data_IF_975871731381
#
_entry.id   IF_975871731381
#
_cell.length_a   1.000
_cell.length_b   1.000
_cell.length_c   1.000
_cell.angle_alpha   90.00
_cell.angle_beta   90.00
_cell.angle_gamma   90.00
#
_symmetry.space_group_name_H-M   'P 1'
#
loop_
_entity.id
_entity.type
_entity.pdbx_description
1 polymer ?
#
# COMPACT_ATOMS: atom_id res chain seq x y z
N UNK A 1 2.45 -24.94 -74.85
CA UNK A 1 1.74 -24.64 -76.51
C UNK A 1 1.60 -26.40 -76.43
N UNK A 2 0.85 -27.52 -76.85
CA UNK A 2 -0.62 -27.08 -76.65
C UNK A 2 -1.18 -28.13 -75.96
N UNK A 3 -2.71 -27.96 -75.22
CA UNK A 3 -3.77 -27.58 -75.73
C UNK A 3 -5.09 -28.63 -75.29
N UNK A 4 -6.17 -27.81 -75.25
CA UNK A 4 -7.50 -28.07 -75.06
C UNK A 4 -8.44 -29.50 -74.37
N UNK A 5 -8.93 -29.09 -73.61
CA UNK A 5 -10.23 -29.33 -73.29
C UNK A 5 -11.31 -30.74 -73.50
N UNK A 6 -11.85 -31.15 -72.99
CA UNK A 6 -13.12 -30.65 -71.55
C UNK A 6 -13.41 -32.47 -71.48
N UNK A 7 -14.21 -32.75 -70.44
CA UNK A 7 -16.07 -31.83 -69.75
C UNK A 7 -16.63 -31.81 -68.57
N UNK A 8 -17.52 -30.53 -69.04
CA UNK A 8 -18.46 -30.49 -68.35
C UNK A 8 -19.34 -31.18 -67.17
N UNK A 9 -19.77 -30.58 -65.89
CA UNK A 9 -20.40 -30.77 -65.09
C UNK A 9 -21.84 -31.32 -64.85
N UNK A 10 -22.01 -31.73 -63.63
CA UNK A 10 -23.47 -31.37 -62.89
C UNK A 10 -23.28 -31.23 -61.28
N UNK A 11 -23.06 -30.63 -60.53
CA UNK A 11 -23.54 -30.23 -59.42
C UNK A 11 -24.03 -30.93 -57.75
N UNK A 12 -23.51 -30.59 -57.17
CA UNK A 12 -24.30 -30.47 -56.11
C UNK A 12 -24.19 -29.13 -54.76
N UNK A 13 -24.82 -28.60 -54.53
CA UNK A 13 -24.66 -27.34 -53.75
C UNK A 13 -24.35 -27.21 -52.36
N UNK A 14 -23.32 -26.15 -51.97
CA UNK A 14 -23.14 -25.78 -50.48
C UNK A 14 -22.65 -24.22 -50.79
N UNK A 15 -24.01 -23.39 -50.18
CA UNK A 15 -23.76 -22.00 -49.99
C UNK A 15 -23.00 -21.92 -48.80
N UNK A 16 -21.80 -21.00 -48.94
CA UNK A 16 -20.76 -20.65 -48.38
C UNK A 16 -21.00 -18.88 -48.97
N UNK A 17 -21.51 -18.51 -47.78
CA UNK A 17 -21.58 -17.01 -47.20
C UNK A 17 -19.90 -16.95 -46.52
N UNK A 18 -19.40 -16.33 -47.34
CA UNK A 18 -18.28 -15.06 -47.02
C UNK A 18 -18.85 -14.20 -45.87
N UNK A 19 -18.03 -14.34 -44.75
CA UNK A 19 -17.94 -13.05 -43.87
C UNK A 19 -16.93 -12.17 -44.24
N UNK A 20 -16.99 -11.07 -44.25
CA UNK A 20 -16.21 -9.91 -44.29
C UNK A 20 -15.45 -10.08 -42.67
N UNK A 21 -14.49 -10.21 -42.51
CA UNK A 21 -13.50 -9.48 -41.23
C UNK A 21 -13.05 -8.21 -40.58
N UNK A 22 -13.69 -7.47 -42.14
CA UNK A 22 -13.13 -6.20 -41.96
C UNK A 22 -14.04 -5.03 -40.93
N UNK A 23 -15.15 -5.22 -40.98
CA UNK A 23 -16.69 -4.96 -40.54
C UNK A 23 -16.52 -4.42 -38.38
N UNK A 24 -15.46 -5.28 -37.89
CA UNK A 24 -15.35 -5.51 -36.70
C UNK A 24 -14.45 -5.35 -35.76
N UNK A 25 -13.30 -3.69 -36.59
CA UNK A 25 -12.55 -3.27 -36.05
C UNK A 25 -12.37 -1.96 -35.61
N UNK A 26 -13.39 -1.29 -36.52
CA UNK A 26 -13.49 -0.08 -36.75
C UNK A 26 -14.74 0.56 -35.32
N UNK A 27 -14.95 -0.08 -34.75
CA UNK A 27 -16.28 0.36 -34.03
C UNK A 27 -15.70 0.28 -32.17
N UNK A 28 -14.30 -0.53 -31.90
CA UNK A 28 -13.99 -0.40 -30.45
C UNK A 28 -12.89 0.66 -30.48
N UNK A 29 -12.63 1.40 -31.43
CA UNK A 29 -11.20 2.77 -31.23
C UNK A 29 -12.73 4.01 -31.23
N UNK A 30 -13.68 3.96 -31.40
CA UNK A 30 -14.92 5.31 -31.14
C UNK A 30 -15.09 5.45 -29.61
N UNK A 31 -15.34 4.12 -28.81
CA UNK A 31 -15.75 4.13 -27.66
C UNK A 31 -14.80 4.42 -26.83
N UNK A 32 -13.42 4.25 -27.03
CA UNK A 32 -12.28 4.36 -26.28
C UNK A 32 -12.35 5.84 -26.09
N UNK A 33 -12.68 6.56 -26.44
CA UNK A 33 -12.29 8.07 -26.87
C UNK A 33 -13.75 8.94 -26.59
N UNK A 34 -14.37 8.49 -26.47
CA UNK A 34 -16.28 9.55 -25.94
C UNK A 34 -16.11 9.47 -24.90
N UNK A 35 -15.58 8.97 -23.66
CA UNK A 35 -15.73 9.11 -22.29
C UNK A 35 -14.27 10.03 -21.65
N UNK A 36 -14.08 10.70 -22.66
CA UNK A 36 -13.11 11.89 -22.17
C UNK A 36 -13.79 13.21 -21.98
N UNK A 37 -14.97 13.60 -22.38
CA UNK A 37 -15.77 15.06 -22.44
C UNK A 37 -15.99 15.08 -21.04
N UNK A 38 -14.80 15.87 -20.47
CA UNK A 38 -15.47 16.83 -19.83
C UNK A 38 -15.86 17.13 -18.12
N UNK A 39 -16.37 15.96 -17.60
CA UNK A 39 -16.75 15.54 -16.59
C UNK A 39 -15.81 15.75 -15.06
N UNK A 40 -15.57 17.30 -15.08
CA UNK A 40 -15.82 17.28 -13.75
C UNK A 40 -14.35 16.18 -12.69
N UNK A 41 -13.48 16.04 -13.20
CA UNK A 41 -12.22 16.08 -11.96
C UNK A 41 -12.02 17.23 -10.86
N UNK A 42 -12.96 18.06 -10.29
CA UNK A 42 -12.63 18.71 -9.42
C UNK A 42 -14.16 18.37 -8.27
N UNK A 43 -13.57 17.19 -7.75
CA UNK A 43 -13.71 16.90 -6.61
C UNK A 43 -13.26 18.06 -5.45
N UNK A 44 -13.66 19.01 -4.91
CA UNK A 44 -12.87 19.34 -4.00
C UNK A 44 -12.26 18.61 -2.58
N UNK A 45 -10.78 18.73 -3.49
CA UNK A 45 -10.26 17.97 -2.58
C UNK A 45 -10.24 18.24 -0.89
N UNK A 46 -10.12 17.41 -0.09
CA UNK A 46 -10.27 18.11 1.44
C UNK A 46 -9.15 18.34 2.58
N UNK A 47 -7.94 17.77 1.30
CA UNK A 47 -6.65 18.27 2.09
C UNK A 47 -6.19 19.79 2.30
N UNK A 48 -6.44 20.33 3.40
CA UNK A 48 -5.75 21.61 4.00
C UNK A 48 -4.42 21.71 3.81
N UNK A 49 -3.76 20.83 3.13
CA UNK A 49 -2.36 20.86 3.16
C UNK A 49 -1.66 21.98 2.21
N UNK A 50 -0.67 22.68 2.80
CA UNK A 50 0.26 23.58 2.36
C UNK A 50 1.28 23.04 1.10
N UNK A 51 1.00 21.74 0.87
CA UNK A 51 1.91 20.70 -0.16
C UNK A 51 0.86 20.51 -1.39
N UNK A 52 -0.17 20.41 -1.47
CA UNK A 52 -0.96 20.65 -2.56
C UNK A 52 -1.32 21.81 -3.24
N UNK A 53 -0.53 21.75 -4.29
CA UNK A 53 -0.45 22.61 -5.25
C UNK A 53 -1.10 22.58 -6.32
N UNK A 54 -1.70 23.64 -7.26
CA UNK A 54 -2.13 23.00 -8.81
C UNK A 54 -1.05 21.98 -9.90
N UNK A 55 -0.20 21.79 -9.46
CA UNK A 55 1.04 20.49 -9.95
C UNK A 55 -0.01 19.15 -10.26
N UNK A 56 0.86 18.90 -10.62
CA UNK A 56 0.61 16.98 -11.20
C UNK A 56 0.61 16.51 -10.15
N UNK A 57 0.33 14.95 -10.05
CA UNK A 57 0.54 14.08 -9.03
C UNK A 57 1.70 12.80 -9.83
N UNK A 58 2.91 12.76 -8.95
CA UNK A 58 3.79 11.83 -9.10
C UNK A 58 3.24 10.62 -8.07
N UNK A 59 3.14 9.68 -8.74
CA UNK A 59 2.79 8.41 -7.37
C UNK A 59 3.87 7.53 -7.49
N UNK A 60 4.66 6.79 -6.35
CA UNK A 60 5.12 5.83 -6.51
C UNK A 60 4.30 4.23 -6.11
N UNK A 61 4.66 3.18 -6.76
CA UNK A 61 3.96 2.08 -5.90
C UNK A 61 5.07 0.93 -5.94
N UNK A 62 5.10 0.18 -4.51
CA UNK A 62 6.17 -0.74 -4.62
C UNK A 62 5.43 -1.86 -3.54
N UNK A 63 5.63 -2.86 -4.44
CA UNK A 63 4.80 -4.36 -4.04
C UNK A 63 5.88 -5.16 -2.79
N UNK A 64 5.15 -5.76 -1.97
CA UNK A 64 5.93 -6.61 -1.20
C UNK A 64 6.96 -7.85 -1.62
N UNK A 65 8.10 -7.72 -1.38
CA UNK A 65 9.29 -8.46 -1.88
C UNK A 65 8.85 -10.34 -2.30
N UNK A 66 8.87 -10.74 -2.74
CA UNK A 66 8.26 -11.54 -3.99
C UNK A 66 6.80 -12.01 -4.38
N UNK A 67 5.98 -10.81 -4.19
CA UNK A 67 4.79 -10.39 -5.00
C UNK A 67 5.34 -10.73 -6.52
N UNK A 68 4.45 -11.40 -7.53
CA UNK A 68 4.83 -11.61 -8.73
C UNK A 68 3.90 -10.80 -9.54
N UNK A 69 3.74 -10.26 -10.32
CA UNK A 69 2.31 -10.57 -11.17
C UNK A 69 2.14 -11.87 -11.75
N UNK A 70 1.23 -12.19 -11.32
CA UNK A 70 0.94 -13.81 -11.63
C UNK A 70 -1.00 -13.81 -10.99
N UNK A 71 -1.23 -15.14 -11.11
CA UNK A 71 -2.58 -15.24 -10.82
C UNK A 71 -3.00 -14.74 -9.58
N UNK A 72 -2.42 -14.70 -8.54
CA UNK A 72 -2.68 -13.67 -7.18
C UNK A 72 -2.11 -12.38 -6.80
N UNK A 73 -2.87 -11.29 -7.78
CA UNK A 73 -2.57 -10.04 -7.10
C UNK A 73 -2.48 -9.21 -6.29
N UNK A 74 -1.71 -8.75 -5.87
CA UNK A 74 -1.54 -7.46 -4.60
C UNK A 74 -2.35 -6.31 -4.26
N UNK A 75 -2.78 -5.63 -3.49
CA UNK A 75 -3.65 -4.44 -3.43
C UNK A 75 -3.05 -3.53 -4.25
N UNK A 76 -1.47 -3.32 -4.44
CA UNK A 76 -0.87 -2.38 -4.48
C UNK A 76 -0.74 -2.11 -6.29
N UNK A 77 -0.91 -3.22 -6.80
CA UNK A 77 -1.51 -3.94 -8.48
C UNK A 77 -2.45 -3.65 -8.62
N UNK A 78 -3.50 -3.95 -8.03
CA UNK A 78 -4.81 -3.04 -8.14
C UNK A 78 -5.59 -1.93 -7.81
N UNK A 79 -4.39 -1.08 -7.21
CA UNK A 79 -5.12 0.48 -7.21
C UNK A 79 -3.59 0.81 -8.43
N UNK A 80 -3.11 0.17 -8.34
CA UNK A 80 -2.38 1.04 -9.99
C UNK A 80 -2.98 0.58 -11.33
N UNK A 81 -3.94 -0.49 -11.24
CA UNK A 81 -4.52 -0.92 -12.54
C UNK A 81 -5.41 0.63 -12.71
N UNK A 82 -6.34 0.63 -10.99
CA UNK A 82 -7.27 1.82 -11.19
C UNK A 82 -6.91 3.30 -11.30
N UNK A 83 -5.42 3.46 -11.61
CA UNK A 83 -5.04 4.54 -11.45
C UNK A 83 -4.93 5.50 -12.87
N UNK A 84 -5.25 6.57 -12.87
CA UNK A 84 -5.38 7.21 -14.08
C UNK A 84 -3.79 7.50 -15.13
N UNK A 85 -3.65 6.79 -15.57
CA UNK A 85 -2.08 7.12 -16.85
C UNK A 85 -2.20 8.31 -17.66
N UNK A 86 -2.39 9.98 -16.74
CA UNK A 86 -1.74 10.87 -18.06
C UNK A 86 -0.92 11.69 -17.51
N UNK A 87 0.14 11.64 -17.93
CA UNK A 87 1.02 12.53 -17.85
C UNK A 87 1.28 13.80 -16.98
N UNK A 88 0.46 14.86 -18.16
CA UNK A 88 -0.22 15.85 -17.68
C UNK A 88 -0.47 16.08 -16.29
N UNK A 89 -1.26 14.91 -15.71
CA UNK A 89 -2.23 15.20 -14.28
C UNK A 89 -1.33 14.48 -13.31
N UNK A 90 -0.91 12.96 -13.84
CA UNK A 90 -0.86 11.98 -12.73
C UNK A 90 0.42 11.10 -13.59
N UNK A 91 2.24 11.12 -13.25
CA UNK A 91 3.02 10.72 -13.45
C UNK A 91 2.58 9.50 -12.73
N UNK A 92 3.15 8.45 -13.17
CA UNK A 92 3.37 6.66 -11.72
C UNK A 92 4.74 6.23 -12.25
N UNK A 93 5.15 5.35 -11.09
CA UNK A 93 6.07 4.27 -10.83
C UNK A 93 5.57 2.93 -10.25
N UNK A 94 6.18 1.72 -11.11
CA UNK A 94 5.61 0.84 -10.28
C UNK A 94 6.96 -0.21 -10.09
N UNK A 95 7.06 -1.10 -8.92
CA UNK A 95 7.72 -1.84 -8.85
C UNK A 95 7.27 -3.14 -7.70
N UNK A 96 7.60 -4.08 -8.32
CA UNK A 96 7.03 -5.68 -8.45
C UNK A 96 7.89 -6.15 -7.11
N UNK A 97 8.73 -5.22 -5.95
CA UNK A 97 9.74 -5.72 -5.19
C UNK A 97 10.64 -6.88 -5.27
N UNK A 98 10.91 -7.65 -6.47
CA UNK A 98 11.76 -8.81 -7.04
C UNK A 98 13.35 -8.13 -7.02
N UNK A 99 14.24 -8.90 -6.36
CA UNK A 99 15.33 -8.85 -6.53
C UNK A 99 16.08 -9.61 -7.44
N UNK A 100 16.98 -9.97 -8.31
CA UNK A 100 17.69 -10.76 -9.13
C UNK A 100 18.11 -11.81 -8.14
N UNK A 101 17.54 -13.20 -7.96
CA UNK A 101 18.24 -13.83 -6.97
C UNK A 101 19.05 -15.38 -7.44
N UNK A 102 20.37 -15.39 -7.31
CA UNK A 102 21.23 -16.09 -7.94
C UNK A 102 20.85 -17.45 -6.88
N UNK A 103 20.51 -18.22 -7.88
CA UNK A 103 20.17 -19.77 -7.20
C UNK A 103 21.40 -20.33 -7.07
N UNK A 104 21.82 -20.62 -5.27
CA UNK A 104 23.00 -21.42 -5.02
C UNK A 104 22.86 -22.62 -4.53
N UNK A 105 23.72 -23.63 -5.20
CA UNK A 105 24.43 -25.14 -5.11
C UNK A 105 24.62 -25.60 -4.06
N UNK A 106 24.06 -26.66 -3.34
CA UNK A 106 24.47 -27.63 -1.99
C UNK A 106 25.01 -28.30 -2.16
N UNK A 107 26.03 -28.20 -0.89
CA UNK A 107 27.15 -29.45 -0.51
C UNK A 107 27.35 -29.69 0.73
N UNK A 108 27.01 -28.75 1.69
CA UNK A 108 27.27 -28.98 3.00
C UNK A 108 26.64 -28.33 4.08
N UNK A 109 25.66 -28.98 5.27
CA UNK A 109 24.06 -28.66 5.86
C UNK A 109 25.12 -27.70 6.56
N UNK A 110 26.22 -27.32 7.76
CA UNK A 110 26.80 -26.86 8.89
C UNK A 110 27.14 -25.19 8.16
N UNK A 111 27.88 -25.12 7.39
CA UNK A 111 28.48 -24.43 6.36
C UNK A 111 27.82 -23.47 5.70
N UNK A 112 26.51 -24.29 4.81
CA UNK A 112 25.77 -23.84 4.20
C UNK A 112 24.45 -23.09 5.19
N UNK A 113 24.65 -23.54 6.11
CA UNK A 113 23.37 -22.48 6.87
C UNK A 113 23.97 -20.63 7.48
N UNK A 114 25.38 -21.00 8.23
CA UNK A 114 25.46 -19.26 8.12
C UNK A 114 25.99 -18.61 7.09
N UNK A 115 26.45 -19.15 6.06
CA UNK A 115 26.78 -18.75 5.16
C UNK A 115 25.08 -18.63 4.11
N UNK A 116 24.61 -18.82 4.21
CA UNK A 116 22.70 -18.98 3.52
C UNK A 116 22.49 -17.84 4.29
N UNK A 117 22.57 -17.98 5.37
CA UNK A 117 21.74 -16.67 6.19
C UNK A 117 22.20 -15.58 5.70
N UNK A 118 23.72 -15.26 5.93
CA UNK A 118 24.28 -14.12 5.57
C UNK A 118 23.76 -13.73 3.78
N UNK A 119 24.00 -14.86 2.77
CA UNK A 119 23.92 -14.17 2.19
C UNK A 119 22.07 -14.22 1.61
N UNK A 120 21.71 -14.58 2.12
CA UNK A 120 20.38 -13.94 1.99
C UNK A 120 19.76 -12.76 2.63
N UNK A 121 20.14 -12.80 3.65
CA UNK A 121 20.65 -11.31 4.36
C UNK A 121 20.93 -10.13 3.88
N UNK A 122 22.53 -10.11 3.06
CA UNK A 122 22.97 -9.46 2.62
C UNK A 122 21.84 -9.12 0.88
N UNK A 123 21.26 -10.63 0.38
CA UNK A 123 20.47 -10.41 -0.59
C UNK A 123 19.21 -9.54 -0.63
N UNK A 124 18.44 -9.60 0.66
CA UNK A 124 17.26 -8.85 0.93
C UNK A 124 17.83 -7.25 1.37
N UNK A 125 19.10 -7.16 2.10
CA UNK A 125 18.78 -5.30 2.04
C UNK A 125 19.62 -5.10 0.71
N UNK A 126 20.34 -5.42 -0.29
CA UNK A 126 20.99 -5.11 -1.21
C UNK A 126 19.61 -4.75 -2.22
N UNK A 127 18.55 -5.76 -2.56
CA UNK A 127 17.33 -5.70 -2.97
C UNK A 127 16.71 -4.37 -2.52
N UNK A 128 16.42 -4.11 -1.04
CA UNK A 128 15.97 -2.98 -0.27
C UNK A 128 16.59 -1.86 -0.61
N UNK A 129 18.03 -1.62 -0.68
CA UNK A 129 18.56 -0.55 -0.78
C UNK A 129 18.33 0.32 -2.71
N UNK A 130 18.65 -1.38 -3.44
CA UNK A 130 18.39 -0.78 -4.50
C UNK A 130 16.74 -0.41 -5.10
N UNK A 131 15.68 -0.98 -4.74
CA UNK A 131 14.40 -0.65 -4.76
C UNK A 131 13.95 1.16 -4.69
N UNK A 132 14.37 1.33 -3.14
CA UNK A 132 14.64 2.97 -2.88
C UNK A 132 15.00 3.65 -3.06
N UNK A 133 16.37 3.67 -3.77
CA UNK A 133 16.92 4.63 -4.82
C UNK A 133 16.40 4.48 -5.88
N UNK A 134 16.36 3.25 -6.52
CA UNK A 134 15.38 3.12 -7.96
C UNK A 134 13.86 3.92 -7.81
N UNK A 135 13.84 4.02 -7.08
CA UNK A 135 12.29 4.90 -6.84
C UNK A 135 12.13 6.40 -6.46
N UNK A 136 13.31 6.58 -5.83
CA UNK A 136 13.96 7.89 -5.44
C UNK A 136 14.78 8.83 -6.65
N UNK A 137 15.32 7.91 -7.55
CA UNK A 137 16.09 8.13 -8.48
C UNK A 137 14.69 9.04 -9.68
N UNK A 138 13.76 7.57 -9.63
CA UNK A 138 12.89 8.20 -10.52
C UNK A 138 12.08 9.43 -10.30
N UNK A 139 11.36 9.59 -9.12
CA UNK A 139 11.15 10.84 -8.37
C UNK A 139 12.04 11.68 -8.77
N UNK A 140 13.77 12.17 -8.90
CA UNK A 140 14.50 13.30 -9.02
C UNK A 140 14.09 13.44 -10.36
N UNK A 141 13.81 12.59 -11.69
CA UNK A 141 13.87 12.76 -12.62
C UNK A 141 12.64 13.26 -13.36
N UNK A 142 11.34 12.59 -12.65
CA UNK A 142 9.96 13.23 -13.31
C UNK A 142 9.42 14.26 -12.03
N UNK A 143 9.86 14.99 -11.06
CA UNK A 143 9.42 15.86 -10.26
C UNK A 143 8.99 17.17 -10.82
N UNK A 144 7.97 18.01 -10.76
CA UNK A 144 8.08 19.46 -11.61
C UNK A 144 7.92 20.34 -10.16
N UNK A 145 8.31 21.29 -10.02
CA UNK A 145 7.80 22.05 -8.65
C UNK A 145 6.32 22.24 -8.54
N UNK A 146 6.10 21.93 -7.77
CA UNK A 146 4.41 21.93 -7.20
C UNK A 146 4.03 20.52 -7.46
N UNK A 147 4.33 19.60 -7.93
CA UNK A 147 4.05 18.21 -8.05
C UNK A 147 3.38 17.37 -6.40
N UNK A 148 2.50 16.56 -6.23
CA UNK A 148 2.02 16.43 -5.08
C UNK A 148 2.54 14.76 -5.43
N UNK A 149 3.07 13.98 -4.25
CA UNK A 149 4.17 12.97 -4.51
C UNK A 149 2.94 12.24 -3.14
N UNK A 150 2.48 11.09 -3.99
CA UNK A 150 2.16 10.19 -3.68
C UNK A 150 3.06 8.90 -3.40
N UNK A 151 3.01 7.99 -2.38
CA UNK A 151 3.70 6.66 -1.88
C UNK A 151 2.59 5.70 -1.53
N UNK A 152 2.87 4.46 -2.15
CA UNK A 152 2.13 3.17 -1.74
C UNK A 152 2.99 2.15 -1.46
N UNK A 153 2.87 1.55 -0.66
CA UNK A 153 3.50 0.31 -0.48
C UNK A 153 2.76 -0.99 0.46
N UNK A 154 2.87 -1.87 0.33
CA UNK A 154 2.26 -3.35 0.78
C UNK A 154 3.49 -3.99 1.70
N UNK A 155 3.71 -4.31 2.91
CA UNK A 155 5.09 -5.64 3.64
C UNK A 155 6.01 -4.66 3.67
N UNK A 156 7.42 -4.84 3.02
CA UNK A 156 8.41 -4.30 3.12
C UNK A 156 8.57 -3.27 1.75
N UNK A 157 7.41 -2.92 1.07
CA UNK A 157 6.89 -2.12 0.44
C UNK A 157 6.48 -0.87 0.96
N UNK A 158 5.84 -1.15 1.69
CA UNK A 158 5.35 -0.04 2.69
C UNK A 158 6.48 0.61 3.44
N UNK A 159 7.62 -0.11 3.69
CA UNK A 159 8.44 0.13 4.95
C UNK A 159 9.43 0.54 3.89
N UNK A 160 9.52 0.71 2.78
CA UNK A 160 10.30 0.94 1.42
C UNK A 160 9.78 2.50 1.26
N UNK A 161 8.62 2.78 0.73
CA UNK A 161 7.89 4.19 0.86
C UNK A 161 8.01 5.08 2.31
N UNK A 162 8.17 4.12 2.97
CA UNK A 162 8.53 5.11 4.50
C UNK A 162 9.59 5.88 4.50
N UNK A 163 10.76 4.81 4.12
CA UNK A 163 12.05 5.14 4.19
C UNK A 163 12.29 6.74 3.20
N UNK A 164 11.88 6.51 1.50
CA UNK A 164 11.59 7.60 0.69
C UNK A 164 11.24 8.41 1.08
N UNK A 165 9.95 8.75 2.16
CA UNK A 165 9.72 9.55 2.77
C UNK A 165 10.71 10.57 3.68
N UNK A 166 11.30 9.43 4.36
CA UNK A 166 12.12 9.58 5.18
C UNK A 166 13.73 10.47 4.77
N UNK A 167 13.82 10.34 3.58
CA UNK A 167 14.87 10.64 2.28
C UNK A 167 14.54 11.87 2.05
N UNK A 168 13.32 12.15 1.35
CA UNK A 168 13.17 13.54 1.28
C UNK A 168 12.65 14.52 2.48
N UNK A 169 12.86 13.94 3.16
CA UNK A 169 12.44 15.01 4.66
C UNK A 169 14.40 15.58 4.97
N UNK A 170 14.38 14.26 5.21
CA UNK A 170 16.36 14.66 5.54
C UNK A 170 16.93 15.36 4.73
N UNK A 171 17.32 15.05 3.49
CA UNK A 171 18.51 15.31 2.80
C UNK A 171 17.57 16.11 1.39
N UNK A 172 16.05 16.03 1.14
CA UNK A 172 15.63 16.45 0.22
C UNK A 172 15.31 15.72 -0.90
N UNK A 173 14.83 16.31 -2.08
CA UNK A 173 14.38 16.08 -3.07
C UNK A 173 15.61 16.65 -4.33
N UNK A 174 16.25 15.64 -4.75
CA UNK A 174 17.78 16.25 -5.69
C UNK A 174 16.79 16.70 -6.69
N UNK A 175 18.01 18.01 -7.29
CA UNK A 175 17.33 18.20 -8.53
C UNK A 175 17.92 17.31 -9.37
N UNK A 176 17.11 17.01 -10.62
CA UNK A 176 17.33 16.49 -11.55
C UNK A 176 18.85 16.46 -12.29
N UNK A 177 19.20 15.47 -12.71
CA UNK A 177 20.28 15.34 -13.16
C UNK A 177 21.45 14.84 -12.30
N UNK A 178 21.45 15.70 -11.01
CA UNK A 178 22.10 14.80 -9.93
C UNK A 178 22.45 13.44 -9.22
N UNK A 179 21.99 12.41 -10.47
CA UNK A 179 21.54 10.69 -10.12
C UNK A 179 22.92 10.48 -9.19
N UNK A 180 24.02 10.86 -9.96
CA UNK A 180 25.84 9.83 -8.78
C UNK A 180 25.68 10.43 -7.56
N UNK A 181 24.98 11.92 -6.95
CA UNK A 181 24.90 12.12 -5.62
C UNK A 181 23.85 11.09 -4.99
N UNK A 182 22.75 10.37 -5.67
CA UNK A 182 21.44 9.41 -4.57
C UNK A 182 22.45 8.54 -3.90
N UNK A 183 23.36 8.24 -3.70
CA UNK A 183 24.08 6.93 -3.27
C UNK A 183 24.38 7.68 -2.00
N UNK A 184 25.44 8.86 -2.03
CA UNK A 184 25.88 9.51 -1.14
C UNK A 184 24.48 10.53 -0.26
N UNK A 185 23.49 11.09 -0.62
CA UNK A 185 22.05 11.40 -0.23
C UNK A 185 21.80 9.99 0.54
N UNK A 186 21.56 8.99 0.48
CA UNK A 186 21.11 7.80 1.25
C UNK A 186 21.42 7.29 2.21
N UNK A 187 23.82 7.40 2.29
CA UNK A 187 24.04 7.22 2.89
C UNK A 187 24.40 8.41 4.74
N UNK A 188 24.16 9.71 4.01
CA UNK A 188 23.82 10.88 4.97
C UNK A 188 22.46 10.65 5.46
N UNK A 189 21.27 10.28 4.67
CA UNK A 189 20.13 9.99 5.63
C UNK A 189 20.34 9.05 6.90
N UNK A 190 20.95 8.03 6.31
CA UNK A 190 21.27 6.58 7.06
C UNK A 190 22.12 6.86 9.07
N UNK A 191 23.15 8.06 8.48
CA UNK A 191 23.98 8.32 9.34
C UNK A 191 23.05 9.36 10.14
N UNK A 192 21.69 9.64 9.96
CA UNK A 192 20.73 10.96 11.22
C UNK A 192 20.12 9.83 12.22
N UNK A 193 20.62 8.88 12.40
CA UNK A 193 19.98 7.67 13.33
C UNK A 193 20.41 8.02 14.37
N UNK A 194 19.19 8.69 15.25
CA UNK A 194 19.82 8.90 16.67
C UNK A 194 20.09 8.12 17.43
N UNK A 195 21.41 8.14 18.47
CA UNK A 195 21.73 7.35 19.29
C UNK A 195 20.82 7.02 20.78
N UNK A 196 20.84 5.76 21.23
CA UNK A 196 19.94 5.32 22.03
C UNK A 196 20.37 6.41 23.22
N UNK A 197 19.91 7.69 24.00
CA UNK A 197 19.47 8.27 25.23
C UNK A 197 21.24 7.92 26.01
N UNK A 198 21.88 8.86 25.60
CA UNK A 198 22.70 9.10 26.03
C UNK A 198 23.93 10.40 25.00
N UNK A 199 23.61 11.75 25.93
CA UNK A 199 23.88 13.24 24.91
C UNK A 199 24.03 13.67 23.75
N UNK A 200 23.81 14.50 23.64
CA UNK A 200 23.76 15.02 22.56
C UNK A 200 25.15 15.45 21.33
N UNK A 201 25.60 14.14 21.54
CA UNK A 201 27.08 13.89 20.79
C UNK A 201 26.80 15.03 19.56
N UNK A 202 28.06 15.71 19.62
CA UNK A 202 28.49 17.25 18.29
C UNK A 202 28.33 16.64 17.97
N UNK A 203 28.65 15.34 17.22
CA UNK A 203 28.65 14.40 15.81
C UNK A 203 26.58 13.90 15.09
N UNK A 204 25.69 14.13 16.13
CA UNK A 204 24.71 14.32 15.48
C UNK A 204 24.28 15.42 14.71
N UNK A 205 24.34 16.23 15.83
CA UNK A 205 24.43 17.51 15.70
C UNK A 205 24.80 17.99 14.28
N UNK A 206 26.04 17.45 14.26
CA UNK A 206 27.07 18.17 12.63
C UNK A 206 26.59 16.76 11.70
N UNK A 207 25.90 16.11 11.76
CA UNK A 207 25.18 15.27 10.69
C UNK A 207 24.03 15.65 10.21
N UNK A 208 23.16 16.30 11.51
CA UNK A 208 21.42 17.16 11.16
C UNK A 208 21.99 18.40 10.33
N UNK A 209 23.02 18.90 10.50
CA UNK A 209 23.55 20.19 10.20
C UNK A 209 24.00 20.03 8.18
N UNK A 210 24.86 18.99 8.21
CA UNK A 210 25.05 18.79 7.09
C UNK A 210 24.27 18.09 6.19
N UNK A 211 23.07 17.44 6.58
CA UNK A 211 21.88 16.64 6.19
C UNK A 211 21.31 18.29 5.89
N UNK A 212 20.76 19.12 6.25
CA UNK A 212 20.27 20.30 6.27
C UNK A 212 21.14 21.45 4.75
N UNK A 213 22.03 21.44 5.18
CA UNK A 213 23.19 22.23 4.13
C UNK A 213 23.27 21.42 2.85
N UNK A 214 23.11 19.82 2.65
CA UNK A 214 23.12 18.91 1.76
C UNK A 214 21.64 19.38 0.78
N UNK A 215 20.42 18.94 1.67
CA UNK A 215 19.27 19.38 1.15
C UNK A 215 19.09 20.88 0.92
N UNK A 216 19.70 22.15 1.32
CA UNK A 216 19.93 23.34 0.96
C UNK A 216 20.15 23.95 -0.24
N UNK A 217 21.92 22.93 -0.77
CA UNK A 217 22.49 22.88 -1.95
C UNK A 217 21.89 22.12 -3.29
N UNK A 218 21.60 21.22 -2.85
CA UNK A 218 21.65 20.04 -4.03
C UNK A 218 20.02 19.66 -4.53
N UNK A 219 19.22 19.88 -3.35
CA UNK A 219 17.85 19.55 -3.24
C UNK A 219 16.57 20.67 -4.06
N UNK A 220 15.34 19.89 -4.42
CA UNK A 220 14.41 21.33 -4.92
C UNK A 220 13.61 21.88 -3.16
N UNK A 221 13.34 23.42 -3.71
CA UNK A 221 13.02 23.73 -2.31
C UNK A 221 11.26 23.31 -1.52
N UNK A 222 11.32 22.98 -0.84
CA UNK A 222 10.07 23.12 -0.07
C UNK A 222 9.28 21.70 -0.58
N UNK A 223 9.84 20.87 -1.01
CA UNK A 223 9.76 19.39 -1.59
C UNK A 223 9.23 18.65 -0.04
N UNK A 224 8.00 18.35 -0.14
CA UNK A 224 7.23 17.51 0.93
C UNK A 224 6.19 16.63 -0.02
N UNK A 225 6.48 15.13 1.06
CA UNK A 225 5.26 14.13 0.56
C UNK A 225 3.81 14.63 1.22
N UNK A 226 3.13 14.17 0.19
CA UNK A 226 2.00 14.66 0.06
C UNK A 226 0.87 13.44 0.76
N UNK A 227 1.23 11.89 0.21
CA UNK A 227 0.56 10.87 0.98
C UNK A 227 1.25 9.92 0.65
N UNK A 228 0.79 9.45 2.12
CA UNK A 228 1.48 7.88 2.18
C UNK A 228 0.53 6.89 2.47
N UNK A 229 0.29 5.25 1.49
CA UNK A 229 -0.21 4.47 1.81
C UNK A 229 -0.18 3.22 1.82
N UNK A 230 -0.19 3.03 3.25
CA UNK A 230 0.77 1.51 3.47
C UNK A 230 -0.17 0.34 3.95
N UNK A 231 -0.29 -0.62 3.65
CA UNK A 231 -0.69 -2.31 3.77
C UNK A 231 0.34 -2.74 4.75
N UNK A 232 0.00 -3.03 5.75
CA UNK A 232 0.63 -4.03 6.93
C UNK A 232 2.30 -3.49 6.92
N UNK A 233 2.92 -2.62 7.09
CA UNK A 233 4.20 -2.20 6.97
C UNK A 233 5.11 -3.45 8.39
N UNK A 234 5.70 -4.60 7.23
CA UNK A 234 7.09 -5.29 8.04
C UNK A 234 8.11 -4.75 7.36
N UNK A 235 9.13 -4.56 8.92
CA UNK A 235 10.49 -3.55 9.00
C UNK A 235 11.57 -5.14 8.37
N UNK A 236 11.28 -5.91 8.57
CA UNK A 236 11.88 -7.28 8.55
C UNK A 236 12.76 -7.58 7.35
N UNK A 237 14.04 -6.43 7.35
CA UNK A 237 15.20 -6.38 6.45
C UNK A 237 16.26 -7.42 7.20
N UNK A 238 15.87 -8.21 6.51
CA UNK A 238 17.22 -9.91 6.56
C UNK A 238 16.36 -10.62 8.37
N UNK A 239 17.31 -11.43 8.79
CA UNK A 239 16.56 -12.63 9.64
C UNK A 239 17.10 -11.75 10.93
N UNK A 240 17.49 -11.01 10.82
CA UNK A 240 17.66 -10.02 12.43
C UNK A 240 17.23 -8.71 12.30
N UNK A 241 16.41 -8.33 13.20
CA UNK A 241 15.88 -6.93 13.53
C UNK A 241 17.09 -5.63 13.61
N UNK A 242 17.33 -5.15 12.76
CA UNK A 242 17.94 -3.61 12.80
C UNK A 242 16.84 -2.83 13.38
N UNK A 243 17.94 -1.59 13.99
CA UNK A 243 17.49 -0.50 14.11
C UNK A 243 16.71 0.34 13.02
N UNK A 244 15.60 0.76 13.44
CA UNK A 244 14.65 1.75 12.10
C UNK A 244 15.61 2.60 11.19
N UNK A 245 14.94 3.00 10.28
CA UNK A 245 15.32 3.94 9.35
C UNK A 245 15.14 5.30 9.63
N UNK A 246 15.78 6.09 10.43
CA UNK A 246 15.29 7.69 10.26
C UNK A 246 14.02 7.85 10.07
N UNK A 247 13.23 8.65 10.56
CA UNK A 247 11.73 9.25 10.22
C UNK A 247 10.46 7.78 9.73
N UNK A 248 10.93 6.90 9.49
CA UNK A 248 10.06 5.58 9.39
C UNK A 248 9.07 5.44 10.32
N UNK A 249 9.61 5.45 11.62
CA UNK A 249 8.66 5.12 13.20
C UNK A 249 8.57 6.29 14.13
N UNK A 250 8.89 7.81 13.20
CA UNK A 250 8.78 8.72 14.88
C UNK A 250 7.15 9.48 14.39
N UNK A 251 6.27 8.91 13.78
CA UNK A 251 4.81 9.38 14.41
C UNK A 251 4.34 9.82 12.66
N UNK A 252 5.44 9.62 11.63
CA UNK A 252 4.73 10.22 10.45
C UNK A 252 4.87 11.41 10.07
N UNK A 253 5.18 12.51 11.01
CA UNK A 253 4.50 14.04 11.05
C UNK A 253 5.32 14.69 9.98
N UNK A 254 6.10 14.13 9.35
CA UNK A 254 6.98 14.89 8.34
C UNK A 254 6.25 14.77 7.25
N UNK A 255 5.27 13.84 6.91
CA UNK A 255 4.40 13.72 5.43
C UNK A 255 2.71 14.48 6.18
N UNK A 256 2.53 14.92 4.91
CA UNK A 256 0.79 15.92 5.16
C UNK A 256 0.03 14.52 5.32
N UNK A 257 -0.47 13.09 4.88
CA UNK A 257 -1.01 12.16 4.91
C UNK A 257 -0.78 11.00 5.08
N UNK A 258 -0.93 10.16 6.12
CA UNK A 258 -0.56 9.20 6.38
C UNK A 258 -1.44 8.20 6.24
N UNK A 259 -1.93 6.59 5.86
CA UNK A 259 -2.79 5.65 5.70
C UNK A 259 -1.76 4.50 5.98
N UNK A 260 -2.65 3.84 6.83
CA UNK A 260 -1.90 2.20 7.09
C UNK A 260 -2.91 1.17 7.51
N UNK A 261 -3.09 -0.14 6.47
CA UNK A 261 -4.33 -0.75 6.93
C UNK A 261 -3.55 -1.66 7.51
N UNK A 262 -3.71 -2.16 8.71
CA UNK A 262 -3.07 -3.45 9.43
C UNK A 262 -4.00 -5.06 9.71
N UNK A 263 -3.56 -5.64 9.76
CA UNK A 263 -4.30 -7.58 9.60
C UNK A 263 -3.97 -7.50 11.44
N UNK A 264 -5.89 -8.04 11.12
CA UNK A 264 -6.02 -8.18 12.55
C UNK A 264 -5.53 -9.78 12.88
N UNK A 265 -5.59 -10.48 11.96
CA UNK A 265 -5.45 -12.05 12.28
C UNK A 265 -3.75 -12.96 11.75
N UNK A 266 -2.97 -11.47 11.83
CA UNK A 266 -1.73 -12.56 11.43
C UNK A 266 -0.84 -12.22 12.78
N UNK A 267 -0.34 -13.49 13.04
CA UNK A 267 0.31 -14.11 14.06
C UNK A 267 1.30 -14.85 13.94
N UNK A 268 2.31 -14.50 12.95
CA UNK A 268 3.99 -15.00 12.85
C UNK A 268 5.02 -13.91 13.18
N UNK A 269 5.53 -13.95 14.16
CA UNK A 269 6.57 -13.46 14.38
C UNK A 269 7.23 -12.75 13.57
N UNK A 270 7.67 -12.71 12.34
CA UNK A 270 8.60 -12.21 11.39
C UNK A 270 8.07 -11.25 10.60
N UNK A 271 5.96 -11.35 10.49
CA UNK A 271 5.17 -10.44 10.07
C UNK A 271 4.74 -9.39 10.99
N UNK A 272 5.53 -9.43 12.45
CA UNK A 272 5.04 -8.02 13.50
C UNK A 272 4.92 -6.55 12.62
N UNK A 273 3.94 -6.20 12.49
CA UNK A 273 3.93 -4.92 11.80
C UNK A 273 4.77 -3.53 12.74
N UNK A 274 5.40 -2.66 11.86
CA UNK A 274 5.69 -1.57 12.29
C UNK A 274 4.40 -0.13 12.28
N UNK A 275 4.39 0.03 13.40
CA UNK A 275 3.14 1.24 13.51
C UNK A 275 3.86 2.70 12.82
N UNK A 276 2.96 3.26 13.09
CA UNK A 276 3.48 4.73 13.09
C UNK A 276 4.58 5.61 13.73
N UNK A 277 4.19 5.20 15.07
CA UNK A 277 4.87 5.39 16.37
C UNK A 277 5.96 3.85 16.62
N UNK A 278 6.39 2.99 15.53
CA UNK A 278 6.93 1.90 16.00
C UNK A 278 6.28 1.28 16.30
N UNK A 279 6.74 0.70 17.70
CA UNK A 279 6.00 -0.09 18.74
C UNK A 279 4.66 0.24 19.03
N UNK A 280 4.11 2.14 18.87
CA UNK A 280 2.82 2.87 19.22
C UNK A 280 1.89 3.27 18.50
N UNK A 281 0.81 2.93 18.43
CA UNK A 281 -0.08 3.74 17.40
C UNK A 281 0.51 5.14 17.64
N UNK A 282 -0.90 5.74 16.42
CA UNK A 282 -0.61 7.33 16.48
C UNK A 282 -0.99 8.19 17.79
N UNK A 283 0.28 10.08 17.91
CA UNK A 283 0.19 10.37 18.61
C UNK A 283 -1.21 11.19 19.25
N UNK A 284 -1.76 11.15 17.92
CA UNK A 284 -2.75 12.47 17.64
C UNK A 284 -2.20 13.73 17.07
N UNK A 285 -1.11 13.63 16.59
CA UNK A 285 -0.04 14.54 15.77
C UNK A 285 -0.34 14.10 14.29
N UNK A 286 -0.43 15.39 13.44
CA UNK A 286 -0.30 14.86 12.32
C UNK A 286 -1.86 14.28 11.78
N UNK A 287 -1.69 14.24 10.16
CA UNK A 287 -2.61 13.51 9.60
C UNK A 287 -2.61 12.04 9.74
N UNK A 288 -2.54 10.97 10.72
CA UNK A 288 -2.15 9.63 10.24
C UNK A 288 -3.10 9.09 10.92
N UNK A 289 -3.46 8.54 10.05
CA UNK A 289 -4.98 6.95 10.35
C UNK A 289 -4.35 5.37 10.25
N UNK A 290 -4.40 4.93 11.19
CA UNK A 290 -3.62 3.38 11.63
C UNK A 290 -5.29 2.39 11.47
N UNK A 291 -5.67 1.52 11.07
CA UNK A 291 -7.00 1.16 10.56
C UNK A 291 -7.10 -0.35 10.55
N UNK A 292 -7.32 -1.51 11.58
CA UNK A 292 -7.17 -2.46 11.16
C UNK A 292 -8.84 -3.23 10.52
N UNK A 293 -8.31 -4.24 9.57
CA UNK A 293 -9.19 -5.14 8.91
C UNK A 293 -9.22 -6.44 9.52
N UNK A 294 -9.91 -7.14 9.20
CA UNK A 294 -10.08 -8.58 9.32
C UNK A 294 -9.37 -9.66 8.27
N UNK A 295 -8.29 -10.29 8.58
CA UNK A 295 -7.73 -11.44 7.98
C UNK A 295 -6.23 -11.21 8.31
N UNK A 296 -5.37 -12.08 7.68
CA UNK A 296 -3.82 -12.45 7.59
C UNK A 296 -3.18 -11.74 6.46
N UNK A 297 -1.88 -10.92 6.94
CA UNK A 297 -1.04 -10.15 6.07
C UNK A 297 -1.74 -9.68 4.11
N UNK A 298 -1.56 -10.86 4.07
CA UNK A 298 -1.53 -11.08 2.43
C UNK A 298 -3.32 -11.03 2.37
N UNK A 299 -3.84 -11.50 3.27
CA UNK A 299 -5.69 -10.92 3.24
C UNK A 299 -5.78 -9.18 2.74
N UNK A 300 -5.35 -8.39 3.19
CA UNK A 300 -5.26 -7.66 3.60
C UNK A 300 -4.12 -6.71 2.69
N UNK A 301 -3.04 -7.04 1.98
CA UNK A 301 -2.62 -6.33 1.23
C UNK A 301 -2.70 -7.34 -0.11
N UNK A 302 -3.26 -8.34 -0.42
CA UNK A 302 -3.50 -9.27 -1.27
C UNK A 302 -2.35 -10.04 -1.59
N UNK A 303 -2.25 -10.79 -2.61
CA UNK A 303 -1.61 -12.31 -2.55
C UNK A 303 -1.77 -13.41 -2.32
N UNK A 304 -2.88 -13.85 -1.97
CA UNK A 304 -3.34 -14.82 -1.19
C UNK A 304 -4.41 -15.92 -2.07
N UNK A 305 -5.13 -14.97 -2.62
CA UNK A 305 -6.15 -15.42 -3.51
C UNK A 305 -6.26 -15.46 -4.85
N UNK A 306 -7.02 -16.24 -5.72
CA UNK A 306 -6.69 -15.83 -7.31
C UNK A 306 -7.65 -14.94 -7.61
N UNK A 307 -6.67 -14.20 -8.35
CA UNK A 307 -7.19 -12.42 -8.83
C UNK A 307 -6.85 -12.10 -10.16
N UNK A 308 -6.97 -13.33 -11.07
CA UNK A 308 -6.20 -12.73 -12.57
C UNK A 308 -6.76 -11.58 -13.00
N UNK A 309 -8.17 -11.13 -12.83
CA UNK A 309 -9.13 -10.11 -13.54
C UNK A 309 -8.64 -8.93 -12.74
N UNK A 310 -8.09 -8.73 -11.75
CA UNK A 310 -7.90 -7.45 -11.02
C UNK A 310 -9.20 -7.20 -10.41
N UNK A 311 -10.12 -7.83 -9.50
CA UNK A 311 -11.12 -7.47 -9.46
C UNK A 311 -11.60 -7.85 -7.98
N UNK A 312 -10.63 -7.60 -7.10
CA UNK A 312 -10.93 -7.92 -5.70
C UNK A 312 -10.30 -6.71 -4.73
N UNK A 313 -11.85 -5.82 -5.12
CA UNK A 313 -11.81 -4.75 -4.15
C UNK A 313 -12.45 -4.82 -2.93
N UNK A 314 -11.52 -5.73 -2.28
CA UNK A 314 -11.73 -6.49 -0.77
C UNK A 314 -11.44 -4.80 -0.02
N UNK A 315 -12.24 -5.03 1.44
CA UNK A 315 -12.80 -3.44 2.68
C UNK A 315 -11.49 -2.61 2.36
N UNK A 316 -10.09 -3.47 2.64
CA UNK A 316 -9.06 -2.38 2.99
C UNK A 316 -8.63 -1.63 1.91
N UNK A 317 -8.96 -2.39 0.33
CA UNK A 317 -8.39 -1.32 -0.53
C UNK A 317 -9.46 -0.24 -0.88
N UNK A 318 -10.81 -0.51 -0.86
CA UNK A 318 -11.62 -0.01 -0.54
C UNK A 318 -11.70 1.85 0.04
N UNK A 319 -11.23 1.09 1.38
CA UNK A 319 -10.53 2.39 2.06
C UNK A 319 -9.60 2.97 1.57
N UNK A 320 -8.31 2.74 0.86
CA UNK A 320 -7.23 3.33 0.96
C UNK A 320 -7.38 3.71 -0.48
N UNK A 321 -8.24 3.37 -1.47
CA UNK A 321 -8.51 4.11 -2.41
C UNK A 321 -9.48 5.54 -2.52
N UNK A 322 -9.87 5.17 -1.53
CA UNK A 322 -11.19 6.30 -1.13
C UNK A 322 -10.49 7.41 -0.16
N UNK A 323 -9.65 7.32 0.71
CA UNK A 323 -8.47 7.75 1.30
C UNK A 323 -7.89 8.57 0.46
N UNK A 324 -6.99 8.12 -0.65
CA UNK A 324 -6.48 8.54 -1.63
C UNK A 324 -7.01 9.63 -2.59
N UNK A 325 -8.20 9.08 -2.99
CA UNK A 325 -8.80 10.26 -4.17
C UNK A 325 -9.17 11.33 -3.52
N UNK A 326 -9.65 11.20 -2.10
CA UNK A 326 -10.15 12.66 -1.36
C UNK A 326 -9.12 13.53 -1.51
N UNK A 327 -7.81 12.98 -1.06
CA UNK A 327 -6.46 13.96 -1.21
C UNK A 327 -6.16 14.04 -2.41
N UNK A 328 -6.83 13.50 -3.46
CA UNK A 328 -6.34 14.20 -5.17
C UNK A 328 -5.53 13.02 -5.94
N UNK A 329 -5.81 11.99 -5.32
CA UNK A 329 -5.33 11.08 -6.15
C UNK A 329 -6.16 10.71 -7.48
N UNK A 330 -5.46 10.28 -8.40
CA UNK A 330 -6.43 10.09 -9.82
C UNK A 330 -6.82 8.76 -9.94
N UNK A 331 -8.02 7.99 -9.38
CA UNK A 331 -8.52 6.95 -10.11
C UNK A 331 -9.77 6.77 -10.73
N UNK A 332 -9.55 5.29 -11.64
CA UNK A 332 -11.34 5.44 -12.32
C UNK A 332 -11.75 4.65 -10.92
N UNK A 333 -13.01 4.90 -11.35
CA UNK A 333 -14.40 4.22 -10.67
C UNK A 333 -14.11 3.03 -10.70
N UNK A 334 -13.84 1.94 -9.42
CA UNK A 334 -14.49 0.34 -9.38
C UNK A 334 -15.64 -0.12 -9.97
N UNK A 335 -15.71 -0.49 -11.02
CA UNK A 335 -17.49 -0.86 -11.51
C UNK A 335 -17.83 -2.48 -11.70
N UNK A 336 -18.11 -3.05 -10.15
CA UNK A 336 -17.81 -4.16 -9.57
C UNK A 336 -18.57 -4.47 -8.37
N UNK A 337 -19.24 -6.36 -8.27
CA UNK A 337 -19.15 -6.88 -7.06
C UNK A 337 -18.05 -6.89 -6.09
N UNK A 338 -18.61 -6.74 -4.72
CA UNK A 338 -17.59 -7.02 -4.04
C UNK A 338 -18.17 -8.34 -3.02
N UNK A 339 -17.09 -9.10 -2.39
CA UNK A 339 -17.25 -9.79 -1.54
C UNK A 339 -16.49 -9.70 -0.55
N UNK A 340 -17.14 -9.69 0.93
CA UNK A 340 -16.11 -10.25 2.12
C UNK A 340 -15.26 -11.07 1.92
N UNK A 341 -13.93 -11.24 2.25
CA UNK A 341 -13.09 -12.09 2.14
C UNK A 341 -13.18 -12.88 3.52
N UNK A 342 -12.69 -13.57 3.10
CA UNK A 342 -12.53 -14.49 4.43
C UNK A 342 -10.85 -15.08 4.99
N UNK A 343 -10.72 -14.72 6.56
CA UNK A 343 -9.25 -14.58 6.51
C UNK A 343 -8.97 -16.19 6.38
N UNK A 344 -7.59 -16.15 6.12
CA UNK A 344 -6.69 -17.07 5.81
C UNK A 344 -5.83 -17.51 7.59
N UNK A 345 -5.46 -18.50 7.89
CA UNK A 345 -4.40 -18.81 8.78
C UNK A 345 -3.40 -18.66 8.16
N UNK A 346 -2.61 -18.27 8.52
CA UNK A 346 -0.56 -17.89 7.84
C UNK A 346 0.33 -18.89 9.05
N UNK A 347 -0.45 -18.87 9.83
CA UNK A 347 0.70 -19.97 10.90
C UNK A 347 1.04 -21.10 10.68
N UNK A 348 1.31 -21.67 9.59
CA UNK A 348 1.31 -23.08 9.27
C UNK A 348 3.02 -23.34 8.90
N UNK A 349 2.84 -24.96 8.91
CA UNK A 349 3.86 -25.83 8.64
C UNK A 349 5.41 -25.17 9.17
N UNK A 350 6.26 -24.10 8.31
CA UNK A 350 7.80 -24.07 8.85
C UNK A 350 7.59 -23.15 9.64
N UNK A 351 6.65 -21.86 9.98
CA UNK A 351 6.20 -20.63 10.46
C UNK A 351 6.30 -21.92 12.29
N UNK A 352 5.77 -22.36 12.25
CA UNK A 352 5.95 -22.74 13.98
C UNK A 352 7.54 -22.68 14.36
N UNK A 353 8.34 -23.37 13.40
CA UNK A 353 9.67 -23.36 14.00
C UNK A 353 9.86 -22.17 13.94
N UNK A 354 9.72 -20.84 13.70
CA UNK A 354 10.13 -19.62 13.71
C UNK A 354 9.69 -19.07 15.07
N UNK A 355 8.60 -19.41 15.22
CA UNK A 355 8.17 -18.86 16.38
C UNK A 355 8.37 -19.74 18.17
N UNK A 356 9.40 -20.72 17.75
CA UNK A 356 10.10 -21.06 18.73
C UNK A 356 11.41 -20.14 19.15
N UNK A 357 12.06 -19.82 17.82
CA UNK A 357 12.98 -18.98 17.77
C UNK A 357 13.29 -17.92 18.65
N UNK A 358 14.10 -17.47 19.42
CA UNK A 358 14.53 -16.42 20.23
C UNK A 358 14.68 -15.18 18.93
N UNK A 359 14.31 -15.05 18.32
CA UNK A 359 14.41 -13.52 17.43
C UNK A 359 14.03 -12.63 17.76
N UNK A 360 14.85 -11.20 17.80
CA UNK A 360 14.64 -9.91 18.25
C UNK A 360 13.52 -9.57 17.49
N UNK A 361 12.39 -8.91 18.70
CA UNK A 361 11.08 -8.45 17.74
C UNK A 361 10.62 -7.80 19.24
N UNK A 362 9.39 -6.56 18.44
CA UNK A 362 8.87 -5.72 18.94
C UNK A 362 8.01 -6.34 20.43
N UNK A 363 8.07 -5.64 21.30
CA UNK A 363 7.17 -6.36 22.38
C UNK A 363 6.25 -5.35 22.63
N UNK A 364 5.81 -4.01 22.08
CA UNK A 364 4.62 -3.41 21.80
C UNK A 364 4.37 -2.23 23.35
N UNK A 365 5.45 -2.36 24.24
CA UNK A 365 5.69 -1.97 25.74
C UNK A 365 5.79 -0.70 25.70
N UNK A 366 6.51 -0.10 24.20
CA UNK A 366 6.70 1.33 24.03
C UNK A 366 7.19 1.50 22.18
N UNK A 367 7.77 2.52 21.95
CA UNK A 367 8.41 2.58 20.78
C UNK A 367 8.92 1.77 19.85
N UNK A 368 10.34 1.23 21.27
CA UNK A 368 11.46 0.95 20.68
C UNK A 368 11.60 -0.53 21.69
N UNK A 369 10.69 -0.78 22.33
CA UNK A 369 11.50 -2.16 23.00
C UNK A 369 11.11 -3.03 22.00
N UNK A 370 12.21 -3.81 22.75
CA UNK A 370 12.28 -5.33 21.89
C UNK A 370 12.40 -6.54 22.76
N UNK A 371 11.64 -7.78 22.29
CA UNK A 371 12.33 -9.08 23.34
C UNK A 371 12.47 -10.06 22.50
N UNK A 372 13.28 -10.56 22.73
CA UNK A 372 13.72 -12.31 22.27
C UNK A 372 12.93 -13.21 22.57
N UNK A 373 11.95 -13.47 23.89
CA UNK A 373 11.32 -14.44 23.84
C UNK A 373 10.28 -15.06 22.58
N UNK A 374 10.35 -16.31 23.01
CA UNK A 374 10.14 -16.65 21.63
C UNK A 374 8.50 -16.37 21.90
N UNK A 375 7.74 -16.30 20.56
CA UNK A 375 6.70 -15.53 20.13
C UNK A 375 5.47 -16.83 20.01
N UNK A 376 5.33 -17.66 20.12
CA UNK A 376 4.29 -18.66 20.36
C UNK A 376 2.65 -18.53 19.27
N UNK A 377 3.02 -17.73 18.01
CA UNK A 377 2.05 -17.24 17.71
C UNK A 377 1.64 -16.03 18.34
N UNK A 378 1.75 -15.55 18.88
CA UNK A 378 1.33 -14.31 20.28
C UNK A 378 0.22 -13.30 18.69
N UNK A 379 -1.07 -13.00 19.43
CA UNK A 379 -1.68 -12.05 18.77
C UNK A 379 -1.51 -10.59 18.64
N UNK A 380 -1.45 -9.91 17.61
CA UNK A 380 -1.05 -8.75 17.56
C UNK A 380 -2.22 -7.42 18.55
N UNK A 381 -1.36 -7.08 18.48
CA UNK A 381 -1.71 -5.93 20.04
C UNK A 381 -2.03 -4.40 19.47
N UNK A 382 -3.68 -4.10 19.53
CA UNK A 382 -3.93 -2.85 18.86
C UNK A 382 -3.48 -1.98 19.83
N UNK A 383 -3.21 -0.34 19.10
CA UNK A 383 -2.32 0.61 20.24
C UNK A 383 -3.81 1.53 20.38
N UNK A 384 -3.91 2.28 21.52
CA UNK A 384 -4.22 3.57 21.28
C UNK A 384 -4.15 4.69 20.20
N UNK A 385 -5.20 4.96 19.99
CA UNK A 385 -5.41 6.15 18.61
C UNK A 385 -5.82 5.52 17.26
N UNK A 386 -5.26 4.11 17.54
CA UNK A 386 -5.73 2.97 16.17
C UNK A 386 -6.78 2.63 15.94
N UNK A 387 -7.58 2.51 14.52
CA UNK A 387 -8.91 2.20 14.41
C UNK A 387 -9.21 0.99 13.92
N UNK A 388 -10.70 0.57 13.72
CA UNK A 388 -11.26 -0.68 13.82
C UNK A 388 -12.26 -0.67 12.79
N UNK A 389 -12.12 -1.34 11.36
CA UNK A 389 -12.79 -0.95 10.65
C UNK A 389 -14.22 -1.45 10.09
N UNK A 390 -15.34 -0.88 9.96
CA UNK A 390 -16.45 -0.95 10.17
C UNK A 390 -16.72 -2.41 9.53
N UNK A 391 -16.52 -2.76 8.23
CA UNK A 391 -16.66 -4.14 7.92
C UNK A 391 -16.12 -5.54 9.05
N UNK A 392 -15.14 -5.02 10.23
CA UNK A 392 -14.76 -5.83 10.86
C UNK A 392 -15.83 -6.44 11.85
N UNK A 393 -16.79 -5.16 12.38
CA UNK A 393 -18.31 -5.65 13.12
C UNK A 393 -18.87 -6.03 12.62
N UNK A 394 -19.52 -5.96 10.88
CA UNK A 394 -20.00 -6.65 10.12
C UNK A 394 -19.71 -8.00 10.03
N UNK A 395 -18.57 -8.83 10.46
CA UNK A 395 -18.07 -9.83 9.94
C UNK A 395 -18.40 -10.75 11.68
N UNK A 396 -17.58 -9.71 12.78
CA UNK A 396 -18.17 -10.24 14.32
C UNK A 396 -19.65 -10.81 14.17
N UNK A 397 -21.00 -9.64 13.84
CA UNK A 397 -22.15 -9.89 13.80
C UNK A 397 -22.43 -11.84 13.25
N UNK A 398 -21.43 -11.97 12.05
CA UNK A 398 -21.69 -13.61 10.84
C UNK A 398 -20.71 -14.29 11.97
N UNK A 399 -20.22 -13.98 13.19
CA UNK A 399 -19.21 -15.01 14.06
C UNK A 399 -18.31 -15.27 13.58
N UNK A 400 -17.62 -14.16 13.39
CA UNK A 400 -16.16 -14.15 12.70
C UNK A 400 -15.13 -13.48 14.32
N UNK A 401 -14.42 -14.50 14.62
CA UNK A 401 -13.69 -13.18 15.74
C UNK A 401 -12.21 -13.42 15.56
N UNK A 402 -11.91 -12.36 15.85
CA UNK A 402 -10.00 -11.33 15.80
C UNK A 402 -9.24 -12.47 16.54
N UNK A 403 -8.13 -12.00 16.02
CA UNK A 403 -6.80 -13.38 16.50
C UNK A 403 -6.50 -11.88 17.92
N UNK A 404 -6.04 -10.48 17.27
CA UNK A 404 -5.50 -9.53 17.53
C UNK A 404 -6.16 -8.91 18.67
N UNK A 405 -5.29 -8.44 19.88
CA UNK A 405 -6.10 -8.29 21.46
C UNK A 405 -6.11 -6.17 21.26
N UNK A 406 -7.29 -6.39 21.50
CA UNK A 406 -7.82 -5.07 21.95
C UNK A 406 -7.02 -3.94 23.22
N UNK A 407 -6.53 -2.69 22.94
CA UNK A 407 -6.23 -2.23 24.16
C UNK A 407 -7.04 -2.37 25.28
N UNK A 408 -6.49 -2.42 26.61
CA UNK A 408 -6.99 -2.05 28.11
C UNK A 408 -7.94 -3.35 28.36
N UNK A 409 -7.73 -4.38 27.88
CA UNK A 409 -8.86 -5.54 27.91
C UNK A 409 -9.99 -5.70 27.51
N UNK A 410 -10.25 -4.88 26.56
CA UNK A 410 -11.93 -4.80 26.11
C UNK A 410 -11.43 -6.23 25.26
N UNK A 411 -13.19 -6.99 25.09
CA UNK A 411 -13.56 -7.88 24.60
C UNK A 411 -13.81 -7.12 23.40
N UNK A 412 -14.02 -8.40 22.16
CA UNK A 412 -14.12 -8.47 21.07
C UNK A 412 -16.34 -7.93 20.60
N UNK A 413 -17.03 -7.13 21.58
CA UNK A 413 -18.50 -7.02 21.64
C UNK A 413 -18.53 -6.06 20.66
N UNK A 414 -19.64 -6.05 20.20
CA UNK A 414 -20.32 -5.66 18.79
C UNK A 414 -20.13 -4.37 19.94
N UNK A 415 -21.62 -4.07 21.00
CA UNK A 415 -21.73 -2.73 21.41
C UNK A 415 -20.87 -2.24 22.14
N UNK A 416 -20.39 -2.83 22.51
CA UNK A 416 -18.79 -2.39 23.03
C UNK A 416 -17.93 -1.39 22.52
N UNK A 417 -17.91 -2.35 21.33
CA UNK A 417 -16.95 -1.01 20.19
C UNK A 417 -17.97 -0.45 19.40
N UNK A 418 -18.89 -0.33 18.80
CA UNK A 418 -19.43 0.51 18.61
C UNK A 418 -19.90 1.87 19.66
N UNK A 419 -19.99 1.74 20.88
CA UNK A 419 -20.16 3.17 22.00
C UNK A 419 -18.69 3.66 22.25
N UNK A 420 -17.25 2.84 22.30
CA UNK A 420 -16.37 3.65 22.31
C UNK A 420 -16.09 4.31 21.31
N UNK A 421 -16.47 5.29 21.25
CA UNK A 421 -16.12 6.58 20.66
C UNK A 421 -14.31 6.53 20.28
N UNK A 422 -14.13 6.75 18.73
CA UNK A 422 -13.44 6.83 18.14
C UNK A 422 -12.39 5.96 17.91
N UNK A 423 -12.83 4.32 18.11
CA UNK A 423 -12.07 3.35 17.99
C UNK A 423 -12.81 2.55 16.97
N UNK A 424 -13.58 2.99 16.19
CA UNK A 424 -14.46 2.64 14.68
C UNK A 424 -13.90 3.55 13.87
N UNK A 425 -13.82 2.88 12.29
CA UNK A 425 -13.75 3.49 11.10
C UNK A 425 -14.39 3.26 10.09
N UNK A 426 -15.32 4.48 9.86
CA UNK A 426 -16.24 4.26 8.64
C UNK A 426 -16.02 3.50 7.87
N UNK A 427 -16.94 2.73 6.79
CA UNK A 427 -16.61 2.40 5.59
C UNK A 427 -17.75 3.52 4.65
N UNK A 428 -16.35 4.25 3.58
CA UNK A 428 -17.32 5.20 2.91
C UNK A 428 -18.28 4.91 1.47
N UNK A 429 -18.32 3.02 1.71
CA UNK A 429 -19.52 2.79 0.55
C UNK A 429 -20.33 1.90 1.64
N UNK A 430 -20.20 1.91 2.54
CA UNK A 430 -21.37 1.26 3.27
C UNK A 430 -21.99 2.09 4.50
N UNK A 431 -21.50 3.45 4.65
CA UNK A 431 -22.16 4.53 5.26
C UNK A 431 -23.43 5.04 4.88
N UNK A 432 -24.92 4.95 4.93
CA UNK A 432 -25.89 5.78 4.19
C UNK A 432 -25.48 7.37 4.13
N UNK A 433 -24.70 7.86 5.25
CA UNK A 433 -24.62 9.49 5.01
C UNK A 433 -23.73 9.97 4.10
N UNK A 434 -22.77 8.71 3.75
CA UNK A 434 -21.22 9.52 2.94
C UNK A 434 -22.22 8.81 1.16
N UNK A 435 -22.55 8.06 0.80
CA UNK A 435 -24.10 7.49 -0.41
C UNK A 435 -24.61 8.47 -0.37
N UNK A 436 -25.69 9.29 0.42
CA UNK A 436 -26.02 10.15 0.11
C UNK A 436 -25.82 11.36 0.02
N UNK A 437 -24.30 11.83 0.75
CA UNK A 437 -23.89 13.22 0.37
C UNK A 437 -23.15 13.00 -1.03
N UNK A 438 -22.83 11.74 -1.42
CA UNK A 438 -22.26 11.71 -3.00
C UNK A 438 -23.47 11.15 -3.72
N UNK A 439 -24.47 11.16 -3.23
CA UNK A 439 -25.90 11.34 -4.35
C UNK A 439 -26.42 12.94 -4.18
N UNK A 440 -26.26 13.82 -3.21
CA UNK A 440 -26.59 15.28 -3.48
C UNK A 440 -25.78 16.17 -4.04
N UNK A 441 -24.40 15.87 -4.44
CA UNK A 441 -23.71 16.42 -4.81
C UNK A 441 -23.94 15.90 -6.80
N UNK A 442 -24.32 14.84 -6.98
CA UNK A 442 -24.60 14.50 -8.25
C UNK A 442 -25.98 14.88 -8.63
N UNK A 443 -26.22 16.23 -8.63
CA UNK A 443 -27.46 17.03 -9.23
C UNK A 443 -28.89 16.10 -9.24
N UNK A 444 -29.25 15.35 -8.15
CA UNK A 444 -30.51 14.46 -7.99
C UNK A 444 -30.98 14.75 -6.60
N UNK A 445 -31.93 16.26 -7.02
CA UNK A 445 -32.44 16.93 -6.34
C UNK A 445 -33.85 16.30 -5.91
N UNK A 446 -34.23 14.94 -5.25
CA UNK A 446 -35.08 14.57 -4.97
C UNK A 446 -35.26 13.20 -3.76
N UNK A 447 -34.57 13.28 -3.03
CA UNK A 447 -34.17 12.27 -2.05
C UNK A 447 -35.24 12.05 -0.71
N UNK A 448 -36.09 11.56 -0.32
CA UNK A 448 -36.80 11.97 0.53
C UNK A 448 -36.39 10.97 1.83
N UNK A 449 -36.80 11.46 3.35
CA UNK A 449 -36.80 10.29 4.43
C UNK A 449 -36.70 8.76 4.33
N UNK A 450 -37.72 8.70 3.31
CA UNK A 450 -37.88 7.23 3.00
C UNK A 450 -37.17 7.11 2.08
N UNK A 451 -36.65 7.18 1.28
CA UNK A 451 -35.48 7.09 0.46
C UNK A 451 -33.99 6.38 1.56
N UNK A 452 -33.84 7.72 2.39
CA UNK A 452 -32.78 7.32 3.11
C UNK A 452 -32.98 5.92 4.27
N UNK A 453 -34.03 5.91 4.66
CA UNK A 453 -34.10 4.66 5.37
C UNK A 453 -33.94 3.24 4.30
N UNK A 454 -34.16 2.94 3.05
CA UNK A 454 -34.54 2.33 2.58
C UNK A 454 -33.01 1.78 2.00
N UNK A 455 -32.34 2.69 1.82
CA UNK A 455 -30.62 2.96 1.82
C UNK A 455 -30.20 2.39 2.62
N UNK A 456 -30.24 2.37 3.63
CA UNK A 456 -29.87 2.40 5.51
C UNK A 456 -30.03 0.67 5.32
N UNK A 457 -31.62 0.05 4.74
CA UNK A 457 -31.32 -1.00 4.79
C UNK A 457 -30.85 -2.01 4.09
N UNK A 458 -30.72 -1.95 2.50
CA UNK A 458 -29.81 -2.11 1.69
C UNK A 458 -28.55 -2.25 2.10
N UNK A 459 -27.70 -1.03 2.31
CA UNK A 459 -26.99 -0.91 2.81
C UNK A 459 -26.07 -2.16 3.84
N UNK A 460 -27.21 -2.08 5.05
CA UNK A 460 -27.48 -2.88 6.73
C UNK A 460 -27.25 -4.14 5.65
N UNK A 461 -28.19 -4.57 5.30
CA UNK A 461 -28.79 -6.14 4.45
C UNK A 461 -27.74 -6.51 3.33
N UNK A 462 -26.55 -6.62 3.45
CA UNK A 462 -25.53 -6.66 1.74
C UNK A 462 -26.13 -6.65 0.34
N UNK A 463 -26.95 -5.86 0.44
CA UNK A 463 -27.59 -6.34 -1.01
C UNK A 463 -26.93 -4.94 -2.39
#
# INVERSE_FOLDING_TARGET
MPGLLEPSVIREKSSETYYDESSLWETDHDLRHSIASSESFHLASKCECECFKSGRNVAVFIDGTANQFNEKNTNILELYAMVVRDIKFQATYYNSGIGTFAKPTWQSLKYLKQRFYHLVDTAIAWNFERIVLSAYQWLVENYQPGDCIFLFGFSRGAYQVRVIAGMIEKVGLLHKGNNDQIPFAFELYLATKKPSQTTMDEAVLNTEALCKQFKETLSQPDVKVHFIGAWDTVSSIGITRRPSFPETVNGMSHVCVFRHALALDECRVKFLPEYAGGGMGPSGKGNVKEVWFAGSHSDIGGGNTQNINMNAFGPSLRWMAHEAKEHGLKVREYRGNWSPKTSNNSLTGIWYLFELWPFRHLSYKDDTSTTMCPHFGAPRIIQPGQRIHHSVLIQLAKGYYPQAQLPGGLNWDYDLLVATANLTEDDPFASPSTIISKLKDSSLSGLDDSDISALSFLTSSGK
#
